data_IF_950399258110
#
_entry.id   IF_950399258110
#
_cell.length_a   1.000
_cell.length_b   1.000
_cell.length_c   1.000
_cell.angle_alpha   90.00
_cell.angle_beta   90.00
_cell.angle_gamma   90.00
#
_symmetry.space_group_name_H-M   'P 1'
#
loop_
_entity.id
_entity.type
_entity.pdbx_description
1 polymer ?
#
# COMPACT_ATOMS: atom_id res chain seq x y z
N UNK A 1 21.51 16.55 -3.35
CA UNK A 1 21.23 15.91 -1.98
C UNK A 1 22.45 16.12 -1.38
N UNK A 2 22.45 17.12 -0.13
CA UNK A 2 23.49 17.41 0.33
C UNK A 2 23.91 16.23 1.87
N UNK A 3 24.84 15.41 1.24
CA UNK A 3 25.94 14.55 1.84
C UNK A 3 26.26 15.09 3.17
N UNK A 4 25.49 14.34 4.37
CA UNK A 4 26.24 14.64 5.64
C UNK A 4 27.27 14.10 5.78
N UNK A 5 28.49 14.35 6.25
CA UNK A 5 29.65 13.95 6.95
C UNK A 5 30.13 14.05 7.97
N UNK A 6 30.80 13.15 8.46
CA UNK A 6 31.33 13.09 9.74
C UNK A 6 33.05 13.00 9.42
N UNK A 7 33.58 14.42 9.69
CA UNK A 7 35.36 14.42 9.48
C UNK A 7 36.06 14.74 10.78
N UNK A 8 37.54 14.56 10.69
CA UNK A 8 38.15 14.71 11.94
C UNK A 8 39.88 15.47 11.64
N UNK A 9 39.72 16.83 12.16
CA UNK A 9 40.67 17.51 11.48
C UNK A 9 42.00 17.14 11.99
N UNK A 10 42.89 17.13 11.46
CA UNK A 10 44.37 17.10 11.62
C UNK A 10 44.95 17.79 12.46
N UNK A 11 44.70 18.90 12.94
CA UNK A 11 44.93 19.40 14.29
C UNK A 11 43.90 19.32 15.52
N UNK A 12 43.00 18.99 15.73
CA UNK A 12 42.02 18.63 16.66
C UNK A 12 41.20 17.02 16.65
N UNK A 13 41.65 16.44 17.63
CA UNK A 13 41.27 14.92 17.60
C UNK A 13 39.77 14.80 17.84
N UNK A 14 38.96 15.90 17.81
CA UNK A 14 37.48 15.65 17.38
C UNK A 14 36.65 15.59 16.53
N UNK A 15 35.56 14.56 16.50
CA UNK A 15 34.82 14.15 15.20
C UNK A 15 34.11 15.35 15.28
N UNK A 16 33.66 15.88 13.82
CA UNK A 16 33.01 17.01 13.33
C UNK A 16 31.72 16.75 12.68
N UNK A 17 30.23 16.60 13.02
CA UNK A 17 29.50 16.87 11.50
C UNK A 17 29.05 17.77 11.18
N UNK A 18 29.17 17.47 9.88
CA UNK A 18 29.00 18.77 8.83
C UNK A 18 27.95 18.57 8.08
N UNK A 19 27.51 19.38 7.13
CA UNK A 19 26.69 19.10 5.78
C UNK A 19 27.22 19.67 4.48
N UNK A 20 27.32 18.88 4.04
CA UNK A 20 28.22 19.50 2.38
C UNK A 20 27.45 20.38 1.75
N UNK A 21 27.65 21.99 1.61
CA UNK A 21 26.71 22.79 0.83
C UNK A 21 27.14 22.97 -0.46
N UNK A 22 28.27 23.12 -0.54
CA UNK A 22 28.80 23.19 -2.05
C UNK A 22 30.53 23.02 -2.81
N UNK A 23 30.19 22.87 -3.92
CA UNK A 23 31.99 23.05 -3.63
C UNK A 23 32.59 23.93 -3.66
N UNK A 24 33.97 24.29 -2.89
CA UNK A 24 33.98 25.80 -2.49
C UNK A 24 34.73 26.41 -3.66
N UNK A 25 34.18 27.88 -3.95
CA UNK A 25 35.36 28.59 -4.76
C UNK A 25 36.69 28.33 -4.64
N UNK A 26 37.39 27.58 -4.46
CA UNK A 26 38.78 27.11 -4.58
C UNK A 26 39.26 26.13 -5.40
N UNK A 27 37.80 25.62 -5.63
CA UNK A 27 38.33 24.05 -6.26
C UNK A 27 38.68 24.15 -7.96
N UNK A 28 39.93 24.25 -7.87
CA UNK A 28 41.07 24.24 -8.50
C UNK A 28 42.24 24.38 -8.14
N UNK A 29 42.99 22.71 -8.70
CA UNK A 29 44.37 22.47 -8.84
C UNK A 29 44.88 22.00 -7.58
N UNK A 30 45.53 22.79 -6.39
CA UNK A 30 46.03 22.10 -5.57
C UNK A 30 45.40 21.91 -4.29
N UNK A 31 44.25 22.62 -4.64
CA UNK A 31 42.58 22.72 -3.22
C UNK A 31 41.35 22.03 -3.96
N UNK A 32 41.57 20.66 -5.07
CA UNK A 32 40.84 19.91 -5.91
C UNK A 32 40.06 19.47 -4.75
N UNK A 33 40.00 18.92 -3.26
CA UNK A 33 38.83 18.57 -2.23
C UNK A 33 38.32 19.56 -1.86
N UNK A 34 38.57 20.85 -1.83
CA UNK A 34 38.23 22.16 -1.36
C UNK A 34 36.46 22.05 -1.10
N UNK A 35 36.06 21.66 -0.22
CA UNK A 35 34.56 22.24 -0.19
C UNK A 35 34.10 22.99 1.11
N UNK A 36 32.95 23.70 1.12
CA UNK A 36 32.16 24.55 1.75
C UNK A 36 31.18 23.41 2.41
N UNK A 37 31.22 23.60 3.86
CA UNK A 37 30.60 22.78 5.15
C UNK A 37 29.53 23.96 5.68
N UNK A 38 28.58 23.21 6.33
CA UNK A 38 27.80 23.62 7.24
C UNK A 38 27.33 22.76 8.70
N UNK A 39 28.41 23.57 9.43
CA UNK A 39 28.54 22.92 10.83
C UNK A 39 26.41 22.39 11.08
N UNK A 40 26.44 21.50 11.86
CA UNK A 40 24.64 21.06 12.71
C UNK A 40 24.80 21.72 14.24
N UNK A 41 25.82 22.14 14.82
CA UNK A 41 25.73 23.30 15.70
C UNK A 41 26.36 24.82 15.11
N UNK A 42 26.47 25.13 14.38
CA UNK A 42 26.64 26.72 14.02
C UNK A 42 25.98 26.95 12.92
N UNK A 43 25.22 27.59 12.71
CA UNK A 43 25.08 28.37 11.45
C UNK A 43 25.91 29.00 10.75
N UNK A 44 27.25 28.79 10.68
CA UNK A 44 28.50 29.31 10.09
C UNK A 44 28.70 28.76 9.20
N UNK A 45 29.23 29.14 7.82
CA UNK A 45 29.68 28.19 6.39
C UNK A 45 31.18 28.10 6.40
N UNK A 46 31.85 26.88 6.39
CA UNK A 46 33.25 27.16 6.47
C UNK A 46 33.54 26.19 5.50
N UNK A 47 34.55 26.57 4.94
CA UNK A 47 35.46 26.39 3.51
C UNK A 47 36.79 25.46 4.19
N UNK A 48 36.52 24.09 4.06
CA UNK A 48 37.50 22.70 4.41
C UNK A 48 37.88 22.38 3.10
N UNK A 49 39.33 21.96 3.07
CA UNK A 49 40.49 21.13 2.05
C UNK A 49 40.20 19.85 2.91
N UNK A 50 39.30 18.93 2.12
CA UNK A 50 39.28 17.59 2.65
C UNK A 50 40.64 16.58 2.30
N UNK A 51 41.45 16.79 1.26
CA UNK A 51 42.69 16.41 0.96
C UNK A 51 43.64 16.98 2.21
N UNK A 52 43.77 18.45 2.52
CA UNK A 52 45.03 18.87 3.16
C UNK A 52 45.09 18.75 4.33
N UNK A 53 43.63 19.08 5.00
CA UNK A 53 43.03 19.54 6.38
C UNK A 53 42.63 18.16 7.43
N UNK A 54 42.02 17.22 6.37
CA UNK A 54 40.71 16.29 6.91
C UNK A 54 41.93 15.17 7.07
N UNK A 55 42.13 14.64 8.60
CA UNK A 55 42.63 13.32 8.98
C UNK A 55 41.85 11.93 8.05
N UNK A 56 40.57 12.39 8.39
CA UNK A 56 39.83 10.70 8.17
C UNK A 56 38.47 11.29 8.04
N UNK A 57 37.49 11.37 7.13
CA UNK A 57 36.73 11.49 6.82
C UNK A 57 35.09 10.19 6.68
N UNK A 58 34.07 10.42 7.01
CA UNK A 58 33.08 9.34 6.20
C UNK A 58 31.68 9.85 5.97
N UNK A 59 31.14 9.17 5.51
CA UNK A 59 29.53 9.69 5.16
C UNK A 59 28.79 9.39 6.63
N UNK A 60 27.87 10.26 6.71
CA UNK A 60 26.94 9.98 7.75
C UNK A 60 25.97 9.04 7.86
N UNK A 61 26.21 7.84 7.74
CA UNK A 61 25.07 7.20 7.31
C UNK A 61 24.02 7.37 9.04
N UNK A 62 23.02 8.01 8.36
CA UNK A 62 21.86 8.08 9.46
C UNK A 62 21.06 6.95 8.86
N UNK A 63 21.46 5.89 9.09
CA UNK A 63 20.83 4.47 9.05
C UNK A 63 19.92 4.71 10.28
N UNK A 64 18.70 5.44 10.32
CA UNK A 64 17.52 4.93 11.43
C UNK A 64 17.71 3.53 11.70
N UNK A 65 17.93 3.09 13.01
CA UNK A 65 18.02 1.67 13.14
C UNK A 65 16.59 1.73 13.45
N UNK A 66 15.59 1.75 12.68
CA UNK A 66 14.01 0.74 13.04
C UNK A 66 14.21 -0.22 13.66
N UNK A 67 14.34 -0.65 14.96
CA UNK A 67 14.70 -1.84 15.80
C UNK A 67 13.05 -2.17 15.95
N UNK A 68 12.51 -3.16 14.76
CA UNK A 68 11.06 -4.00 15.38
C UNK A 68 11.08 -5.07 15.94
N UNK A 69 10.37 -5.08 17.13
CA UNK A 69 10.42 -6.29 17.77
C UNK A 69 9.27 -6.76 17.63
N UNK A 70 9.02 -8.21 17.39
CA UNK A 70 8.25 -9.19 17.09
C UNK A 70 7.56 -9.65 18.34
N UNK A 71 6.83 -9.08 18.94
CA UNK A 71 6.30 -9.42 20.32
C UNK A 71 4.87 -10.70 19.39
N UNK A 72 5.15 -11.92 20.45
CA UNK A 72 4.41 -12.91 20.52
C UNK A 72 2.61 -12.79 20.47
N UNK A 73 1.62 -12.89 20.57
CA UNK A 73 0.56 -12.47 21.24
C UNK A 73 0.09 -12.81 22.79
N UNK A 74 0.69 -13.83 23.14
CA UNK A 74 0.29 -14.34 24.58
C UNK A 74 1.21 -13.02 25.29
N UNK A 75 2.76 -12.79 24.55
CA UNK A 75 3.36 -11.18 25.33
C UNK A 75 2.29 -10.14 25.49
N UNK A 76 1.48 -9.90 24.83
CA UNK A 76 0.75 -8.29 24.48
C UNK A 76 0.28 -8.18 26.05
N UNK A 77 -0.29 -8.44 26.70
CA UNK A 77 -0.84 -8.59 28.45
C UNK A 77 0.13 -8.66 29.29
N UNK A 78 1.63 -8.87 29.27
CA UNK A 78 3.22 -7.86 29.72
C UNK A 78 2.96 -7.33 30.41
N UNK A 79 3.28 -6.41 31.34
CA UNK A 79 3.39 -4.88 31.49
C UNK A 79 4.38 -4.45 31.31
N UNK A 80 5.64 -4.80 30.17
CA UNK A 80 6.77 -4.31 29.88
C UNK A 80 6.27 -3.63 28.02
N UNK A 81 5.22 -4.69 27.61
CA UNK A 81 4.98 -4.23 26.35
C UNK A 81 3.56 -3.78 26.19
N UNK A 82 3.05 -3.44 27.39
CA UNK A 82 1.72 -2.01 27.61
C UNK A 82 2.58 -0.58 28.07
N UNK A 83 3.60 -0.84 28.74
CA UNK A 83 4.23 0.46 28.72
C UNK A 83 5.18 0.95 27.83
N UNK A 84 5.37 -0.03 26.57
CA UNK A 84 6.07 0.01 25.33
C UNK A 84 5.52 0.70 24.97
N UNK A 85 3.98 0.62 24.64
CA UNK A 85 2.47 0.79 23.92
C UNK A 85 2.76 1.96 24.29
N UNK A 86 2.37 2.40 25.07
CA UNK A 86 2.24 3.86 26.24
C UNK A 86 3.10 4.43 26.31
N UNK A 87 4.04 4.43 25.89
CA UNK A 87 5.41 5.24 25.50
C UNK A 87 5.30 5.55 24.25
N UNK A 88 5.69 5.25 23.14
CA UNK A 88 5.25 5.00 21.86
C UNK A 88 3.80 6.07 21.83
N UNK A 89 3.16 5.63 22.25
CA UNK A 89 1.68 6.92 22.35
C UNK A 89 2.31 8.18 23.39
N UNK A 90 2.93 8.37 23.67
CA UNK A 90 3.37 9.61 24.11
C UNK A 90 4.67 10.25 23.61
N UNK A 91 5.66 9.50 22.58
CA UNK A 91 6.33 10.07 21.64
C UNK A 91 5.56 10.69 20.68
N UNK A 92 4.56 10.07 20.23
CA UNK A 92 3.17 10.86 18.78
C UNK A 92 3.09 11.90 19.49
N UNK A 93 2.70 12.14 20.71
CA UNK A 93 2.61 13.81 21.34
C UNK A 93 3.42 14.46 21.67
N UNK A 94 4.62 14.18 21.92
CA UNK A 94 5.98 14.76 22.07
C UNK A 94 6.56 15.31 20.65
N UNK A 95 6.34 14.50 19.74
CA UNK A 95 6.53 14.76 18.52
C UNK A 95 6.10 15.33 17.25
N UNK A 96 4.41 15.65 17.96
CA UNK A 96 3.31 16.63 17.14
C UNK A 96 3.19 15.77 15.84
N UNK A 97 3.14 14.31 15.67
CA UNK A 97 2.74 13.30 14.92
C UNK A 97 1.53 13.92 14.46
N UNK A 98 0.60 14.51 14.89
CA UNK A 98 -1.17 14.36 14.75
C UNK A 98 -1.33 15.80 15.41
N UNK A 99 -2.13 16.31 15.09
CA UNK A 99 -2.87 17.54 15.24
C UNK A 99 -4.34 16.90 15.98
N UNK A 100 -4.71 17.38 16.64
CA UNK A 100 -5.84 17.09 17.59
C UNK A 100 -6.75 18.09 16.87
N UNK A 101 -7.55 18.07 15.97
CA UNK A 101 -8.97 18.91 15.72
C UNK A 101 -10.16 18.82 16.31
N UNK A 102 -9.80 20.08 17.29
CA UNK A 102 -11.42 19.86 18.38
C UNK A 102 -12.66 19.95 17.76
N UNK A 103 -13.52 18.91 18.58
CA UNK A 103 -14.98 18.84 17.38
C UNK A 103 -16.05 20.27 17.51
N UNK A 104 -15.23 21.07 16.66
CA UNK A 104 -16.29 22.39 16.21
C UNK A 104 -17.30 22.25 15.52
N UNK A 105 -18.75 22.25 16.40
CA UNK A 105 -19.85 22.32 15.60
C UNK A 105 -19.74 21.37 14.58
N UNK A 106 -19.07 20.36 14.21
CA UNK A 106 -19.22 19.44 12.79
C UNK A 106 -20.71 18.97 13.34
N UNK A 107 -21.94 19.17 13.08
CA UNK A 107 -23.45 18.18 12.98
C UNK A 107 -23.21 17.36 12.24
N UNK A 108 -22.02 16.72 11.22
CA UNK A 108 -22.00 16.07 9.87
C UNK A 108 -20.33 15.48 9.78
N UNK A 109 -20.37 14.38 10.25
CA UNK A 109 -19.03 13.62 9.67
C UNK A 109 -18.90 13.56 8.38
N UNK A 110 -17.54 13.77 7.66
CA UNK A 110 -17.41 13.74 6.30
C UNK A 110 -16.54 12.29 6.06
N UNK A 111 -17.08 11.66 4.71
CA UNK A 111 -16.49 10.43 4.25
C UNK A 111 -15.04 10.57 4.31
N UNK A 112 -14.25 11.70 4.14
CA UNK A 112 -12.80 11.56 4.22
C UNK A 112 -12.02 10.41 5.19
N UNK A 113 -12.88 11.09 6.72
CA UNK A 113 -12.32 10.30 7.79
C UNK A 113 -12.55 8.77 7.95
N UNK A 114 -13.51 8.23 7.23
CA UNK A 114 -13.88 6.72 7.03
C UNK A 114 -12.90 6.40 6.04
N UNK A 115 -12.76 6.91 5.02
CA UNK A 115 -11.97 6.57 4.33
C UNK A 115 -10.29 6.18 4.80
N UNK A 116 -9.79 6.74 5.37
CA UNK A 116 -8.83 6.85 6.14
C UNK A 116 -8.36 5.23 6.46
N UNK A 117 -10.05 5.37 7.76
CA UNK A 117 -10.35 3.70 7.90
C UNK A 117 -10.44 3.16 7.42
N UNK A 118 -10.83 2.74 6.35
CA UNK A 118 -10.96 1.73 5.17
C UNK A 118 -10.29 1.44 4.52
N UNK A 119 -8.57 2.77 4.54
CA UNK A 119 -7.10 2.08 4.18
C UNK A 119 -6.33 1.64 4.69
N UNK A 120 -6.93 1.51 5.96
CA UNK A 120 -5.81 1.24 6.85
C UNK A 120 -6.48 -0.16 7.35
N UNK A 121 -7.56 -0.04 7.97
CA UNK A 121 -7.62 -0.96 8.60
C UNK A 121 -8.93 -1.60 8.41
N UNK A 122 -9.98 -1.39 7.48
CA UNK A 122 -11.56 -1.47 7.80
C UNK A 122 -12.05 -1.74 6.15
N UNK A 123 -11.69 -3.14 5.24
CA UNK A 123 -12.18 -3.31 4.04
C UNK A 123 -13.11 -3.56 4.11
N UNK A 124 -13.86 -3.92 4.94
CA UNK A 124 -15.14 -4.35 4.74
C UNK A 124 -15.97 -3.63 4.88
N UNK A 125 -15.88 -1.72 5.01
CA UNK A 125 -16.61 -0.91 4.72
C UNK A 125 -16.40 0.00 3.33
N UNK A 126 -15.24 -0.46 2.53
CA UNK A 126 -14.83 -0.22 1.58
C UNK A 126 -15.54 0.27 0.52
N UNK A 127 -17.03 -0.65 0.00
CA UNK A 127 -17.46 -0.45 -0.77
C UNK A 127 -18.78 0.70 -0.30
N UNK A 128 -19.34 0.73 0.84
CA UNK A 128 -19.70 1.28 2.06
C UNK A 128 -19.23 2.95 2.14
N UNK A 129 -18.67 3.33 1.28
CA UNK A 129 -17.44 4.16 1.26
C UNK A 129 -17.63 5.08 -0.01
N UNK A 130 -17.59 3.98 -0.94
CA UNK A 130 -17.34 4.58 -1.99
C UNK A 130 -19.27 4.76 -2.03
N UNK A 131 -19.87 3.90 -2.06
CA UNK A 131 -21.55 4.59 -2.46
C UNK A 131 -21.54 5.88 -1.68
N UNK A 132 -21.39 5.85 -0.68
CA UNK A 132 -21.46 7.43 0.14
C UNK A 132 -20.65 8.55 -1.04
N UNK A 133 -19.13 8.54 -1.50
CA UNK A 133 -18.80 9.08 -2.38
C UNK A 133 -18.95 9.51 -3.47
N UNK A 134 -20.35 8.76 -4.53
CA UNK A 134 -20.99 8.51 -5.32
C UNK A 134 -21.78 9.41 -5.16
N UNK A 135 -22.98 9.70 -3.91
CA UNK A 135 -23.58 10.40 -3.49
C UNK A 135 -23.66 12.04 -3.25
N UNK A 136 -24.08 12.45 -4.52
CA UNK A 136 -23.75 14.03 -4.53
C UNK A 136 -24.06 15.09 -3.69
N UNK A 137 -25.26 14.53 -2.56
CA UNK A 137 -25.43 15.52 -1.59
C UNK A 137 -25.82 14.80 -0.48
N UNK A 138 -24.72 15.07 0.65
CA UNK A 138 -24.70 15.06 2.46
C UNK A 138 -25.50 15.46 2.93
N UNK A 139 -26.43 16.27 2.34
CA UNK A 139 -27.42 17.49 3.27
C UNK A 139 -28.47 16.14 2.85
N UNK A 140 -28.75 15.84 2.17
CA UNK A 140 -30.30 14.04 1.96
C UNK A 140 -30.34 13.34 3.10
N UNK A 141 -31.33 13.36 4.25
CA UNK A 141 -31.29 12.43 5.12
C UNK A 141 -31.47 10.79 4.62
N UNK A 142 -31.48 10.60 3.64
CA UNK A 142 -31.15 9.37 3.05
C UNK A 142 -29.61 9.23 3.42
N UNK A 143 -28.79 9.66 2.57
CA UNK A 143 -27.58 9.41 2.24
C UNK A 143 -26.82 10.18 4.64
N UNK A 144 -27.72 10.46 5.01
CA UNK A 144 -27.24 10.71 6.63
C UNK A 144 -27.31 9.61 7.13
N UNK A 145 -28.56 8.67 7.08
CA UNK A 145 -28.87 7.65 7.70
C UNK A 145 -27.78 6.20 6.72
N UNK A 146 -27.84 6.25 6.07
CA UNK A 146 -26.34 5.35 5.21
C UNK A 146 -25.15 5.84 5.65
N UNK A 147 -25.08 6.86 5.93
CA UNK A 147 -23.49 7.39 6.80
C UNK A 147 -23.68 6.67 8.52
N UNK A 148 -24.76 6.99 8.71
CA UNK A 148 -24.57 6.25 10.64
C UNK A 148 -24.79 4.89 10.62
N UNK A 149 -25.33 4.21 9.55
CA UNK A 149 -25.03 3.06 9.20
C UNK A 149 -23.97 2.50 9.08
N UNK A 150 -22.96 2.77 8.26
CA UNK A 150 -21.34 2.89 7.92
C UNK A 150 -20.74 2.99 9.38
N UNK A 151 -21.20 4.25 10.02
CA UNK A 151 -20.23 4.57 11.40
C UNK A 151 -20.67 3.34 12.65
N UNK A 152 -21.91 2.85 12.72
CA UNK A 152 -22.49 1.60 13.68
C UNK A 152 -21.83 0.44 13.14
N UNK A 153 -21.62 0.37 12.00
CA UNK A 153 -20.69 -0.72 11.51
C UNK A 153 -19.07 -0.74 12.06
N UNK A 154 -18.72 0.29 11.54
CA UNK A 154 -17.57 0.37 12.00
C UNK A 154 -17.34 0.26 13.57
N UNK A 155 -18.44 0.55 14.17
CA UNK A 155 -17.90 0.96 15.50
C UNK A 155 -18.42 -0.69 16.31
N UNK A 156 -19.11 -1.08 15.74
CA UNK A 156 -19.87 -2.74 16.44
C UNK A 156 -19.00 -3.44 15.91
N UNK A 157 -18.57 -3.52 14.88
CA UNK A 157 -17.54 -4.69 13.87
C UNK A 157 -16.39 -5.04 14.46
N UNK A 158 -15.33 -5.67 15.12
CA UNK A 158 -14.57 -5.73 15.73
C UNK A 158 -13.57 -7.26 14.99
N UNK A 159 -12.69 -7.09 14.42
CA UNK A 159 -11.86 -8.30 13.68
C UNK A 159 -10.52 -7.16 13.77
N UNK A 160 -9.40 -8.10 13.39
CA UNK A 160 -7.69 -8.00 13.42
C UNK A 160 -7.49 -8.30 11.75
N UNK A 161 -6.91 -7.49 11.71
CA UNK A 161 -5.57 -7.95 10.43
C UNK A 161 -4.46 -8.15 10.92
N UNK A 162 -4.22 -9.98 10.31
CA UNK A 162 -2.77 -10.43 10.95
C UNK A 162 -2.42 -10.37 9.53
N UNK A 163 -0.87 -10.26 9.79
CA UNK A 163 0.38 -10.51 9.16
C UNK A 163 0.76 -11.12 9.37
N UNK A 164 0.99 -12.93 9.04
CA UNK A 164 0.96 -13.84 9.54
C UNK A 164 2.59 -13.88 9.31
N UNK A 165 3.67 -14.50 9.98
CA UNK A 165 4.99 -14.49 9.62
C UNK A 165 4.75 -15.70 8.59
N UNK A 166 5.51 -15.11 6.95
CA UNK A 166 5.98 -16.00 6.25
C UNK A 166 7.45 -17.09 6.21
N UNK A 167 7.27 -17.12 7.08
CA UNK A 167 9.24 -17.53 7.75
C UNK A 167 10.53 -17.22 6.37
N UNK A 168 10.68 -16.05 6.00
CA UNK A 168 11.24 -15.48 5.09
C UNK A 168 10.72 -15.30 3.59
N UNK A 169 11.24 -14.86 2.37
CA UNK A 169 10.78 -13.88 1.50
C UNK A 169 11.58 -14.87 0.45
N UNK A 170 11.91 -15.95 0.16
CA UNK A 170 12.05 -16.91 -0.65
C UNK A 170 10.97 -17.62 -0.86
N UNK A 171 10.48 -18.23 -2.60
CA UNK A 171 9.09 -18.14 -3.15
C UNK A 171 8.11 -17.83 -2.57
N UNK A 172 7.82 -16.91 -2.68
CA UNK A 172 6.85 -15.48 -2.62
C UNK A 172 6.37 -15.54 -3.96
N UNK A 173 4.69 -15.46 -3.52
CA UNK A 173 4.19 -15.07 -4.96
C UNK A 173 2.64 -14.03 -4.68
N UNK A 174 2.51 -13.10 -5.47
CA UNK A 174 1.60 -12.50 -5.18
C UNK A 174 0.09 -12.69 -5.32
N UNK A 175 -1.43 -12.93 -4.83
CA UNK A 175 -2.08 -13.32 -5.15
C UNK A 175 -3.13 -12.17 -5.34
N UNK A 176 -3.81 -11.99 -6.34
CA UNK A 176 -4.54 -10.80 -6.57
C UNK A 176 -6.20 -11.70 -6.88
N UNK A 177 -7.00 -11.14 -5.69
CA UNK A 177 -8.20 -11.30 -6.26
C UNK A 177 -8.99 -9.98 -6.69
N UNK A 178 -9.68 -10.17 -8.00
CA UNK A 178 -10.41 -9.10 -8.47
C UNK A 178 -11.99 -9.48 -8.69
N UNK A 179 -12.49 -8.39 -8.31
CA UNK A 179 -14.29 -8.51 -8.85
C UNK A 179 -14.50 -7.04 -9.28
N UNK A 180 -16.02 -7.23 -10.20
CA UNK A 180 -16.50 -5.62 -10.68
C UNK A 180 -17.92 -6.12 -10.53
N UNK A 181 -18.71 -5.04 -10.46
CA UNK A 181 -20.20 -4.55 -10.31
C UNK A 181 -20.56 -3.72 -11.04
N UNK A 182 -21.40 -4.57 -11.94
CA UNK A 182 -21.68 -3.69 -13.30
C UNK A 182 -23.03 -2.84 -12.64
N UNK A 183 -22.63 -1.64 -13.22
CA UNK A 183 -24.01 0.10 -12.99
C UNK A 183 -24.80 -0.20 -11.61
N UNK A 184 -24.23 -0.88 -10.76
CA UNK A 184 -24.43 -0.67 -9.43
C UNK A 184 -24.48 0.07 -8.34
N UNK A 185 -23.75 1.29 -8.64
CA UNK A 185 -23.83 2.63 -7.66
C UNK A 185 -25.06 2.91 -7.83
N UNK A 186 -24.98 3.84 -6.96
CA UNK A 186 -26.53 5.04 -6.37
C UNK A 186 -26.38 6.28 -7.93
N UNK A 187 -26.02 6.20 -8.86
CA UNK A 187 -26.29 6.69 -10.41
C UNK A 187 -26.53 5.78 -10.93
N UNK A 188 -26.61 4.91 -10.89
CA UNK A 188 -26.98 3.33 -12.30
C UNK A 188 -26.33 3.63 -13.40
N UNK A 189 -25.36 4.18 -13.65
CA UNK A 189 -24.76 3.82 -15.27
C UNK A 189 -23.24 3.41 -14.44
N UNK A 190 -22.66 3.74 -13.22
CA UNK A 190 -21.53 3.43 -13.00
C UNK A 190 -21.10 2.19 -11.99
N UNK A 191 -19.94 2.01 -12.48
CA UNK A 191 -19.62 0.26 -12.10
C UNK A 191 -18.57 0.38 -11.09
N UNK A 192 -18.75 -0.28 -9.98
CA UNK A 192 -17.94 -0.69 -8.79
C UNK A 192 -16.94 -1.70 -9.33
N UNK A 193 -15.45 -1.88 -9.19
CA UNK A 193 -14.00 -2.76 -9.43
C UNK A 193 -13.90 -2.52 -7.94
N UNK A 194 -13.47 -3.66 -7.51
CA UNK A 194 -12.21 -4.19 -5.98
C UNK A 194 -11.42 -4.82 -6.43
N UNK A 195 -10.30 -4.68 -5.73
CA UNK A 195 -9.53 -5.94 -5.83
C UNK A 195 -9.04 -6.01 -4.62
N UNK A 196 -7.93 -7.38 -3.83
CA UNK A 196 -7.40 -7.46 -2.72
C UNK A 196 -6.34 -8.14 -3.49
N UNK A 197 -5.18 -7.47 -2.60
CA UNK A 197 -3.61 -8.11 -3.08
C UNK A 197 -3.15 -8.87 -1.78
N UNK A 198 -2.51 -9.80 -1.80
CA UNK A 198 -1.77 -11.01 -0.81
C UNK A 198 -0.84 -11.21 -1.04
N UNK A 199 0.26 -10.83 -0.21
CA UNK A 199 1.30 -12.09 -0.25
C UNK A 199 1.27 -13.16 0.27
N UNK A 200 1.54 -14.25 -0.74
CA UNK A 200 1.50 -15.70 -0.27
C UNK A 200 2.80 -16.53 -0.24
N UNK A 201 3.33 -17.29 0.89
CA UNK A 201 4.36 -18.27 0.51
C UNK A 201 3.37 -20.02 0.15
N UNK A 202 4.33 -21.07 0.02
CA UNK A 202 3.99 -22.27 -0.38
C UNK A 202 3.61 -22.69 1.07
N UNK A 203 3.45 -22.13 2.37
CA UNK A 203 2.89 -23.21 3.27
C UNK A 203 1.57 -22.73 3.30
N UNK A 204 0.95 -21.47 2.66
CA UNK A 204 -0.68 -21.63 2.47
C UNK A 204 -1.08 -20.23 3.48
N UNK A 205 -0.10 -19.65 3.65
CA UNK A 205 -0.53 -18.17 4.69
C UNK A 205 -0.78 -17.12 3.65
N UNK A 206 -1.69 -16.49 4.22
CA UNK A 206 -1.69 -14.98 3.19
C UNK A 206 -1.49 -14.04 4.36
N UNK A 207 -0.57 -13.10 3.75
CA UNK A 207 -0.52 -11.25 4.21
C UNK A 207 -0.96 -10.92 3.26
N UNK A 208 -2.07 -10.11 4.35
CA UNK A 208 -2.36 -8.71 3.48
C UNK A 208 -1.81 -8.15 3.01
N UNK A 209 -1.67 -7.06 1.94
CA UNK A 209 -0.58 -6.06 1.20
C UNK A 209 -1.47 -4.52 1.00
N UNK A 210 -2.80 -5.20 0.13
CA UNK A 210 -3.35 -3.94 -0.35
C UNK A 210 -4.87 -4.13 -0.63
N UNK A 211 -5.99 -3.53 -0.45
CA UNK A 211 -7.18 -3.49 -1.22
C UNK A 211 -7.44 -2.33 -1.58
N UNK A 212 -8.74 -2.38 -2.47
CA UNK A 212 -9.45 -1.01 -3.26
C UNK A 212 -10.70 -1.27 -3.50
N UNK A 213 -11.61 -0.78 -3.38
CA UNK A 213 -12.74 -0.38 -4.16
C UNK A 213 -13.09 0.90 -4.58
N UNK A 214 -13.37 1.27 -5.63
CA UNK A 214 -13.34 2.32 -6.46
C UNK A 214 -14.25 2.02 -7.86
N UNK A 215 -14.87 3.61 -8.23
CA UNK A 215 -15.57 3.39 -9.52
C UNK A 215 -14.69 3.12 -10.50
N UNK A 216 -15.31 2.54 -11.31
CA UNK A 216 -14.80 2.20 -12.18
C UNK A 216 -14.78 3.71 -13.54
N UNK A 217 -13.04 3.88 -13.97
CA UNK A 217 -13.38 5.28 -14.24
C UNK A 217 -14.23 5.68 -15.43
N UNK A 218 -14.68 4.97 -16.29
CA UNK A 218 -15.44 4.77 -17.62
C UNK A 218 -16.99 3.82 -16.98
N UNK A 219 -17.90 4.28 -17.74
CA UNK A 219 -19.11 3.76 -18.53
C UNK A 219 -18.83 2.65 -19.07
N UNK A 220 -18.49 1.35 -18.64
CA UNK A 220 -18.88 0.05 -19.66
C UNK A 220 -20.18 0.06 -19.98
N UNK A 221 -20.19 -1.18 -20.95
CA UNK A 221 -21.39 -1.84 -21.28
C UNK A 221 -21.67 -3.13 -21.48
N UNK A 222 -21.22 -3.73 -20.38
CA UNK A 222 -20.81 -5.28 -19.49
C UNK A 222 -20.34 -5.70 -18.68
N UNK A 223 -21.05 -6.92 -18.19
CA UNK A 223 -20.09 -7.39 -16.75
C UNK A 223 -18.88 -7.85 -17.73
N UNK A 224 -18.04 -8.47 -18.50
CA UNK A 224 -17.40 -8.36 -18.96
C UNK A 224 -15.71 -7.09 -19.28
N UNK A 225 -16.71 -5.91 -19.38
CA UNK A 225 -15.43 -5.42 -19.81
C UNK A 225 -15.69 -4.47 -18.06
N UNK A 226 -16.48 -4.31 -17.26
CA UNK A 226 -16.48 -4.15 -15.88
C UNK A 226 -15.53 -5.00 -15.33
N UNK A 227 -14.91 -6.04 -15.49
CA UNK A 227 -14.56 -7.21 -14.76
C UNK A 227 -13.16 -7.18 -15.02
N UNK A 228 -12.48 -7.06 -16.63
CA UNK A 228 -12.06 -6.63 -17.20
C UNK A 228 -10.92 -6.13 -17.23
N UNK A 229 -11.99 -4.49 -16.44
CA UNK A 229 -10.70 -3.13 -16.13
C UNK A 229 -10.39 -2.71 -14.62
N UNK A 230 -11.31 -4.05 -13.69
CA UNK A 230 -10.98 -4.45 -12.46
C UNK A 230 -9.78 -5.38 -12.37
N UNK A 231 -9.32 -6.05 -12.86
CA UNK A 231 -8.25 -6.91 -13.01
C UNK A 231 -7.03 -6.26 -13.74
N UNK A 232 -7.51 -5.16 -14.81
CA UNK A 232 -6.43 -4.67 -15.19
C UNK A 232 -6.16 -3.48 -14.04
N UNK A 233 -6.80 -3.07 -13.38
CA UNK A 233 -6.74 -1.66 -11.98
C UNK A 233 -5.97 -3.02 -11.32
N UNK A 234 -6.29 -3.98 -10.92
CA UNK A 234 -5.58 -4.97 -9.33
C UNK A 234 -4.26 -5.50 -9.97
N UNK A 235 -4.44 -5.74 -11.65
CA UNK A 235 -2.29 -5.65 -12.12
C UNK A 235 -1.71 -4.63 -12.03
N UNK A 236 -2.03 -3.26 -12.14
CA UNK A 236 -1.45 -2.18 -12.55
C UNK A 236 -1.21 -2.31 -10.12
N UNK A 237 -2.15 -2.40 -9.34
CA UNK A 237 -1.19 -2.72 -8.26
C UNK A 237 -0.43 -3.31 -7.99
N UNK A 238 -0.74 -4.60 -7.87
CA UNK A 238 0.27 -5.47 -8.09
C UNK A 238 1.78 -5.50 -8.61
N UNK A 239 1.49 -4.94 -10.00
CA UNK A 239 2.92 -4.90 -10.24
C UNK A 239 3.97 -3.78 -9.68
N UNK A 240 2.88 -2.67 -8.97
CA UNK A 240 3.23 -1.94 -7.80
C UNK A 240 4.48 -2.19 -6.88
N UNK A 241 3.57 -2.93 -6.34
CA UNK A 241 3.63 -3.99 -5.11
C UNK A 241 4.97 -4.85 -5.16
N UNK A 242 4.85 -5.67 -6.79
CA UNK A 242 6.35 -6.57 -6.90
C UNK A 242 7.23 -5.84 -7.12
N UNK A 243 7.42 -4.51 -8.00
CA UNK A 243 8.41 -3.74 -7.97
C UNK A 243 8.84 -2.97 -6.80
N UNK A 244 8.23 -2.57 -5.24
CA UNK A 244 8.95 -2.32 -4.40
C UNK A 244 8.98 -3.39 -3.53
N UNK A 245 8.69 -4.71 -3.84
CA UNK A 245 9.35 -5.95 -3.15
C UNK A 245 10.56 -6.56 -3.84
N UNK A 246 10.80 -6.26 -5.09
CA UNK A 246 12.07 -6.71 -5.77
C UNK A 246 13.16 -6.02 -5.29
N UNK A 247 12.46 -4.51 -4.86
CA UNK A 247 13.73 -3.64 -4.40
C UNK A 247 14.66 -3.89 -3.34
N UNK A 248 13.58 -3.93 -2.49
CA UNK A 248 13.49 -4.58 -0.98
C UNK A 248 14.44 -5.51 -0.76
N UNK A 249 14.00 -6.83 -1.36
CA UNK A 249 14.53 -8.03 -1.36
C UNK A 249 15.75 -8.34 -2.26
N UNK A 250 16.12 -7.34 -3.04
CA UNK A 250 17.55 -6.90 -4.00
C UNK A 250 17.30 -8.77 -4.80
N UNK A 251 16.54 -8.97 -5.38
CA UNK A 251 15.82 -10.04 -6.31
C UNK A 251 17.38 -10.31 -7.25
N UNK A 252 17.78 -11.37 -7.81
CA UNK A 252 18.83 -11.06 -9.16
C UNK A 252 18.42 -10.54 -9.87
N UNK A 253 19.30 -10.55 -11.06
CA UNK A 253 18.70 -9.87 -12.43
C UNK A 253 17.74 -11.43 -13.08
N UNK A 254 16.63 -11.09 -13.55
CA UNK A 254 16.34 -12.42 -14.19
C UNK A 254 14.90 -12.77 -13.03
N UNK A 255 15.36 -12.71 -11.94
CA UNK A 255 14.08 -13.14 -10.55
C UNK A 255 12.93 -12.47 -10.63
N UNK A 256 11.83 -12.71 -10.72
CA UNK A 256 10.57 -12.52 -10.69
C UNK A 256 9.85 -13.19 -9.89
N UNK A 257 8.77 -12.40 -9.18
CA UNK A 257 7.85 -13.06 -8.45
C UNK A 257 6.40 -12.62 -8.86
N UNK A 258 6.32 -13.90 -8.64
CA UNK A 258 5.13 -14.53 -9.49
C UNK A 258 3.65 -13.82 -9.51
N UNK A 259 2.70 -13.56 -10.15
CA UNK A 259 1.73 -13.07 -10.06
C UNK A 259 0.14 -13.99 -10.26
N UNK A 260 -0.68 -14.68 -9.37
CA UNK A 260 -1.85 -15.35 -9.30
C UNK A 260 -2.79 -14.45 -9.53
N UNK A 261 -3.43 -14.40 -10.53
CA UNK A 261 -4.69 -13.39 -10.27
C UNK A 261 -5.91 -14.49 -10.26
N UNK A 262 -6.65 -14.23 -9.81
CA UNK A 262 -8.69 -14.93 -9.63
C UNK A 262 -9.64 -14.12 -9.86
N UNK A 263 -10.47 -14.80 -10.55
CA UNK A 263 -11.48 -13.67 -10.90
C UNK A 263 -12.59 -15.24 -10.79
N UNK A 264 -13.90 -14.65 -10.86
CA UNK A 264 -15.03 -15.63 -10.62
C UNK A 264 -16.00 -15.39 -12.38
N UNK A 265 -15.49 -14.20 -13.11
CA UNK A 265 -16.29 -14.57 -14.48
C UNK A 265 -15.51 -15.25 -15.50
N UNK A 266 -16.06 -16.57 -15.75
CA UNK A 266 -15.72 -17.54 -16.54
C UNK A 266 -15.30 -17.21 -18.28
N UNK A 267 -16.45 -15.87 -18.19
CA UNK A 267 -16.37 -15.46 -19.64
C UNK A 267 -15.26 -14.48 -20.16
N UNK A 268 -14.39 -13.67 -19.04
CA UNK A 268 -13.05 -13.29 -18.59
C UNK A 268 -12.15 -13.95 -19.01
N UNK A 269 -11.64 -14.88 -18.42
CA UNK A 269 -11.25 -16.19 -18.39
C UNK A 269 -11.35 -16.75 -19.66
N UNK A 270 -12.19 -16.98 -20.18
CA UNK A 270 -11.85 -17.65 -21.75
C UNK A 270 -11.70 -16.96 -22.71
N UNK A 271 -11.92 -15.28 -22.42
CA UNK A 271 -11.62 -14.65 -23.40
C UNK A 271 -9.90 -13.81 -23.25
N UNK A 272 -9.18 -14.55 -22.24
CA UNK A 272 -7.87 -14.28 -22.18
C UNK A 272 -7.37 -15.46 -22.55
N UNK A 273 -7.89 -16.57 -22.42
CA UNK A 273 -7.26 -17.81 -22.89
C UNK A 273 -7.68 -18.03 -24.71
N UNK A 274 -8.74 -17.35 -25.43
CA UNK A 274 -9.04 -17.46 -26.45
C UNK A 274 -8.58 -16.43 -27.18
N UNK A 275 -7.83 -17.19 -28.91
CA UNK A 275 -7.26 -16.44 -29.43
C UNK A 275 -8.40 -15.25 -30.29
N UNK A 276 -9.64 -15.50 -29.58
CA UNK A 276 -10.72 -14.73 -30.41
C UNK A 276 -10.34 -12.87 -30.14
N UNK A 277 -10.66 -12.32 -31.01
CA UNK A 277 -11.12 -10.83 -30.53
C UNK A 277 -12.15 -10.33 -30.32
N UNK A 278 -12.31 -9.76 -29.13
CA UNK A 278 -13.59 -8.77 -28.81
C UNK A 278 -14.07 -7.93 -29.94
N UNK A 279 -15.27 -7.80 -30.24
CA UNK A 279 -15.71 -6.81 -30.36
C UNK A 279 -15.91 -5.42 -30.25
N UNK A 280 -15.86 -5.06 -29.14
CA UNK A 280 -15.44 -3.82 -28.33
C UNK A 280 -14.19 -3.49 -28.38
N UNK A 281 -13.86 -2.56 -29.54
CA UNK A 281 -13.36 -2.11 -29.55
C UNK A 281 -12.02 -1.58 -28.59
N UNK A 282 -12.71 -0.92 -27.63
CA UNK A 282 -12.37 -0.01 -26.39
C UNK A 282 -12.10 -1.06 -25.32
N UNK A 283 -12.60 -2.61 -24.98
CA UNK A 283 -11.88 -3.59 -24.43
C UNK A 283 -10.84 -4.28 -24.60
N UNK A 284 -10.81 -4.19 -26.14
CA UNK A 284 -9.81 -5.10 -27.00
C UNK A 284 -8.32 -4.75 -26.49
N UNK A 285 -7.92 -3.58 -26.39
CA UNK A 285 -6.80 -2.90 -25.62
C UNK A 285 -6.41 -3.19 -24.25
N UNK A 286 -7.83 -3.23 -23.09
CA UNK A 286 -7.21 -3.96 -22.26
C UNK A 286 -7.17 -4.98 -21.99
N UNK A 287 -7.64 -6.05 -22.79
CA UNK A 287 -7.69 -7.19 -22.72
C UNK A 287 -6.07 -7.83 -23.53
N UNK A 288 -5.83 -7.17 -24.42
CA UNK A 288 -4.82 -7.28 -25.09
C UNK A 288 -3.68 -7.45 -24.55
N UNK A 289 -3.51 -6.11 -24.03
CA UNK A 289 -2.36 -6.34 -22.45
C UNK A 289 -2.18 -7.58 -21.73
N UNK A 290 -3.30 -7.51 -20.86
CA UNK A 290 -3.45 -9.16 -19.54
C UNK A 290 -3.38 -9.98 -20.84
N UNK A 291 -3.36 -10.54 -21.54
CA UNK A 291 -3.12 -11.70 -22.73
C UNK A 291 -1.31 -11.67 -23.41
N UNK A 292 -1.18 -10.65 -23.19
CA UNK A 292 0.07 -10.07 -23.39
C UNK A 292 1.20 -10.69 -22.23
N UNK A 293 0.47 -10.21 -20.90
CA UNK A 293 1.43 -10.25 -19.41
C UNK A 293 1.16 -12.09 -19.51
N UNK A 294 0.22 -12.77 -19.54
CA UNK A 294 -0.12 -14.18 -19.57
C UNK A 294 0.95 -14.80 -20.59
N UNK A 295 0.80 -14.70 -21.69
CA UNK A 295 1.76 -14.64 -23.07
C UNK A 295 2.87 -15.01 -22.47
N UNK A 296 3.15 -14.01 -22.26
CA UNK A 296 5.04 -14.03 -21.27
C UNK A 296 5.09 -14.76 -20.28
N UNK A 297 4.13 -14.97 -19.63
CA UNK A 297 4.06 -15.98 -18.19
C UNK A 297 5.02 -15.20 -17.16
N UNK A 298 4.31 -14.07 -17.10
CA UNK A 298 4.60 -12.43 -16.17
C UNK A 298 3.41 -12.65 -15.17
N UNK A 299 2.25 -12.95 -15.63
CA UNK A 299 0.85 -13.54 -14.68
C UNK A 299 0.50 -14.73 -14.81
N UNK A 300 -0.49 -15.07 -14.07
CA UNK A 300 -1.54 -16.27 -14.26
C UNK A 300 -2.89 -15.74 -13.77
N UNK A 301 -3.87 -16.39 -14.84
CA UNK A 301 -5.41 -15.44 -14.86
C UNK A 301 -6.09 -17.12 -14.23
N UNK A 302 -6.41 -17.41 -13.48
CA UNK A 302 -7.42 -18.59 -12.88
C UNK A 302 -8.95 -18.17 -12.54
N UNK A 303 -10.09 -18.96 -13.30
CA UNK A 303 -11.01 -18.78 -12.53
C UNK A 303 -11.30 -19.82 -11.42
N UNK A 304 -12.14 -18.94 -10.72
CA UNK A 304 -12.63 -19.68 -9.49
C UNK A 304 -13.96 -19.65 -9.33
N UNK A 305 -14.86 -20.26 -8.16
CA UNK A 305 -16.25 -20.14 -7.87
C UNK A 305 -16.33 -18.84 -7.11
N UNK A 306 -17.46 -18.19 -7.30
CA UNK A 306 -18.32 -17.03 -6.69
C UNK A 306 -18.07 -17.16 -4.95
N UNK A 307 -18.54 -18.42 -5.01
CA UNK A 307 -18.43 -18.85 -3.47
C UNK A 307 -17.07 -18.16 -2.30
N UNK A 308 -15.42 -18.25 -3.52
CA UNK A 308 -14.54 -18.38 -3.07
C UNK A 308 -13.82 -17.31 -3.42
N UNK A 309 -14.57 -16.18 -4.28
CA UNK A 309 -14.59 -15.07 -4.19
C UNK A 309 -14.32 -14.21 -3.19
N UNK A 310 -13.41 -13.71 -2.79
CA UNK A 310 -13.31 -13.07 -1.29
C UNK A 310 -13.09 -11.29 -1.63
N UNK A 311 -12.84 -11.00 -2.92
CA UNK A 311 -13.34 -9.48 -3.37
C UNK A 311 -14.52 -9.10 -3.78
N UNK A 312 -15.86 -9.82 -3.50
CA UNK A 312 -17.04 -9.77 -3.76
C UNK A 312 -18.10 -8.17 -2.92
N UNK A 313 -17.74 -8.29 -2.17
CA UNK A 313 -17.85 -7.60 -0.59
C UNK A 313 -16.92 -5.90 -1.04
N UNK A 314 -15.91 -6.18 -1.90
CA UNK A 314 -15.57 -4.77 -2.23
C UNK A 314 -16.58 -4.24 -3.18
N UNK A 315 -17.40 -4.89 -4.11
CA UNK A 315 -17.74 -4.39 -5.30
C UNK A 315 -19.96 -4.26 -5.24
N UNK A 316 -20.03 -5.13 -4.00
CA UNK A 316 -21.52 -5.34 -3.65
C UNK A 316 -21.68 -4.70 -2.59
N UNK A 317 -23.29 -3.83 -2.03
CA UNK A 317 -24.36 -3.92 -1.22
C UNK A 317 -24.57 -5.30 -0.28
N UNK A 318 -24.16 -5.35 0.50
CA UNK A 318 -24.82 -6.63 1.37
C UNK A 318 -24.42 -8.01 1.14
N UNK A 319 -22.88 -8.10 0.13
CA UNK A 319 -22.24 -9.27 -0.12
C UNK A 319 -21.34 -9.64 0.96
N UNK A 320 -21.48 -10.95 1.27
CA UNK A 320 -20.77 -11.42 2.15
C UNK A 320 -19.22 -11.25 2.44
N UNK A 321 -19.04 -10.30 3.47
CA UNK A 321 -17.51 -10.10 3.71
C UNK A 321 -16.60 -10.99 4.63
N UNK A 322 -17.53 -12.02 5.23
CA UNK A 322 -17.06 -13.35 5.95
C UNK A 322 -15.61 -13.75 5.16
N UNK A 323 -16.05 -14.26 4.18
CA UNK A 323 -14.66 -14.95 3.54
C UNK A 323 -13.54 -13.85 4.01
N UNK A 324 -13.83 -12.82 3.32
CA UNK A 324 -12.48 -11.97 3.05
C UNK A 324 -11.57 -11.45 4.66
N UNK A 325 -12.96 -11.71 5.36
CA UNK A 325 -12.39 -11.23 6.83
C UNK A 325 -11.21 -12.65 8.13
N UNK A 326 -11.96 -13.49 7.22
CA UNK A 326 -11.72 -15.04 7.79
C UNK A 326 -10.19 -14.86 7.17
N UNK A 327 -9.92 -14.77 5.79
CA UNK A 327 -8.47 -14.09 5.58
C UNK A 327 -7.54 -13.42 6.18
N UNK A 328 -8.25 -12.41 6.55
CA UNK A 328 -7.50 -11.41 7.05
C UNK A 328 -7.24 -11.83 8.81
N UNK A 329 -7.91 -12.20 9.44
CA UNK A 329 -8.06 -12.56 10.58
C UNK A 329 -7.10 -13.98 10.75
N UNK A 330 -7.05 -14.65 9.95
CA UNK A 330 -6.38 -16.05 9.95
C UNK A 330 -4.90 -16.27 9.02
N UNK A 331 -5.13 -15.69 8.26
CA UNK A 331 -4.10 -15.91 6.82
C UNK A 331 -4.39 -17.24 6.39
N UNK A 332 -5.34 -17.61 6.05
CA UNK A 332 -5.74 -18.99 5.32
C UNK A 332 -6.37 -18.85 4.54
N UNK A 333 -6.22 -18.73 3.36
CA UNK A 333 -7.42 -18.71 1.84
C UNK A 333 -8.47 -19.48 2.02
N UNK A 334 -9.53 -19.41 1.20
CA UNK A 334 -10.38 -20.26 0.77
C UNK A 334 -9.48 -21.48 0.21
N UNK A 335 -10.20 -22.82 0.61
CA UNK A 335 -9.60 -24.09 0.21
C UNK A 335 -10.24 -24.43 -1.25
N UNK A 336 -9.25 -24.42 -2.22
CA UNK A 336 -9.48 -24.36 -3.88
C UNK A 336 -10.04 -25.72 -3.80
#
# INVERSE_FOLDING_TARGET
MLEKTVYKMKENDTWVKAKVVSKGGKSTGKHWAYLNLRDENEDAQVGIDFAKDVQEWRTAQDVDEVNAVVVPQSRHNENQVKHAKQLEMDNWKSFNVYDEIPYSGQTIMSTRWLHWIVTQSRPDLCFDVLDLSTSIQLSEAKTQSKLNKVIRKAKNNSYRIQYPNLEGLKNIELILYTDASYANLSDRVSSAGGYVIFLRRQNGKNCPISWSSKKIRRVVKSTLAAEALSLVKGLDACYFVRRILQEMIKLNAGESIPIKCFTDNKSLCQNIHSTKLISEKRLCLDLASIKESVSLGDITVTWIKTSSQISDGLTKAGADFYPLIKVLCTGKGPRN
#
